data_IF_303515295909
#
_entry.id   IF_303515295909
#
_cell.length_a   1.000
_cell.length_b   1.000
_cell.length_c   1.000
_cell.angle_alpha   90.00
_cell.angle_beta   90.00
_cell.angle_gamma   90.00
#
_symmetry.space_group_name_H-M   'P 1'
#
loop_
_entity.id
_entity.type
_entity.pdbx_description
1 polymer ?
#
# COMPACT_ATOMS: atom_id res chain seq x y z
N UNK A 1 -16.17 -41.95 -25.90
CA UNK A 1 -15.61 -42.91 -27.42
C UNK A 1 -15.80 -42.55 -28.50
N UNK A 2 -15.00 -42.42 -29.61
CA UNK A 2 -15.80 -41.97 -30.76
C UNK A 2 -16.60 -41.51 -31.28
N UNK A 3 -16.81 -40.35 -32.36
CA UNK A 3 -16.15 -40.36 -33.34
C UNK A 3 -16.64 -38.82 -34.08
N UNK A 4 -16.08 -37.60 -34.87
CA UNK A 4 -15.33 -37.69 -36.16
C UNK A 4 -16.54 -38.53 -36.97
N UNK A 5 -17.06 -37.22 -37.91
CA UNK A 5 -17.45 -37.60 -38.77
C UNK A 5 -17.86 -36.20 -39.65
N UNK A 6 -16.64 -35.17 -40.29
CA UNK A 6 -16.01 -35.73 -41.77
C UNK A 6 -17.46 -35.72 -43.41
N UNK A 7 -17.79 -34.72 -43.64
CA UNK A 7 -18.40 -34.37 -44.60
C UNK A 7 -17.52 -33.41 -45.63
N UNK A 8 -16.55 -33.20 -45.57
CA UNK A 8 -16.23 -33.51 -47.41
C UNK A 8 -16.61 -32.27 -48.48
N UNK A 9 -15.95 -31.85 -48.47
CA UNK A 9 -15.95 -31.02 -49.99
C UNK A 9 -16.70 -29.62 -50.58
N UNK A 10 -16.27 -28.59 -50.89
CA UNK A 10 -15.62 -28.01 -51.91
C UNK A 10 -16.58 -27.45 -52.45
N UNK A 11 -16.82 -26.02 -52.95
CA UNK A 11 -17.09 -24.88 -54.05
C UNK A 11 -16.16 -23.68 -53.56
N UNK A 12 -14.82 -23.78 -54.61
CA UNK A 12 -14.90 -23.31 -55.56
C UNK A 12 -15.18 -21.35 -55.55
N UNK A 13 -13.80 -20.53 -55.55
CA UNK A 13 -13.56 -19.23 -55.82
C UNK A 13 -14.18 -18.73 -56.70
N UNK A 14 -14.70 -17.44 -56.07
CA UNK A 14 -14.77 -16.30 -57.15
C UNK A 14 -14.53 -14.62 -56.46
N UNK A 15 -14.10 -14.19 -57.18
CA UNK A 15 -13.76 -12.75 -57.21
C UNK A 15 -14.87 -12.01 -56.82
N UNK A 16 -14.45 -10.70 -55.86
CA UNK A 16 -15.32 -9.50 -55.85
C UNK A 16 -14.43 -8.53 -54.70
N UNK A 17 -13.77 -7.99 -55.12
CA UNK A 17 -12.76 -6.89 -54.11
C UNK A 17 -13.39 -5.53 -54.55
N UNK A 18 -14.41 -5.17 -54.16
CA UNK A 18 -15.05 -3.32 -54.30
C UNK A 18 -13.98 -2.94 -53.18
N UNK A 19 -13.06 -2.06 -53.10
CA UNK A 19 -12.30 -1.12 -52.51
C UNK A 19 -12.82 0.19 -53.04
N UNK A 20 -13.55 0.54 -51.25
CA UNK A 20 -14.37 1.76 -51.20
C UNK A 20 -13.39 2.59 -50.57
N UNK A 21 -12.70 3.33 -51.56
CA UNK A 21 -11.65 4.64 -51.22
C UNK A 21 -12.46 5.34 -49.97
N UNK A 22 -12.49 5.49 -48.58
CA UNK A 22 -12.71 6.18 -47.54
C UNK A 22 -11.60 6.90 -47.47
N UNK A 23 -11.77 8.55 -47.02
CA UNK A 23 -10.88 9.27 -46.70
C UNK A 23 -10.76 8.58 -45.55
N UNK A 24 -9.62 8.00 -45.10
CA UNK A 24 -9.22 7.80 -43.87
C UNK A 24 -8.48 9.24 -43.42
N UNK A 25 -8.72 10.35 -42.46
CA UNK A 25 -8.77 11.68 -41.96
C UNK A 25 -7.66 10.75 -40.46
N UNK A 26 -6.50 10.24 -40.96
CA UNK A 26 -5.15 10.31 -39.87
C UNK A 26 -5.41 11.03 -39.09
N UNK A 27 -6.29 11.29 -38.28
CA UNK A 27 -6.04 12.49 -36.70
C UNK A 27 -4.47 11.82 -36.49
N UNK A 28 -3.74 12.52 -36.61
CA UNK A 28 -2.31 12.60 -35.97
C UNK A 28 -2.86 13.08 -34.61
N UNK A 29 -2.80 12.01 -33.33
CA UNK A 29 -2.87 12.20 -32.29
C UNK A 29 -1.53 12.64 -32.01
N UNK A 30 -0.70 13.70 -32.28
CA UNK A 30 -0.03 14.46 -31.67
C UNK A 30 0.08 14.08 -30.14
N UNK A 31 0.26 13.03 -29.68
CA UNK A 31 1.29 12.97 -27.81
C UNK A 31 2.16 14.19 -27.93
N UNK A 32 1.53 14.94 -27.64
CA UNK A 32 2.25 16.38 -26.68
C UNK A 32 3.25 15.03 -25.46
N UNK A 33 4.33 14.58 -26.16
CA UNK A 33 5.43 14.46 -24.91
C UNK A 33 5.60 15.63 -24.12
N UNK A 34 5.64 15.73 -22.94
CA UNK A 34 5.56 16.77 -22.44
C UNK A 34 7.34 16.82 -22.25
N UNK A 35 8.15 17.97 -22.90
CA UNK A 35 9.11 18.11 -22.58
C UNK A 35 10.03 17.52 -21.31
N UNK A 36 11.30 17.38 -21.34
CA UNK A 36 11.40 16.19 -20.50
C UNK A 36 11.62 16.61 -18.61
N UNK A 37 11.82 18.21 -19.05
CA UNK A 37 12.47 18.79 -17.60
C UNK A 37 10.81 18.80 -17.29
N UNK A 38 9.86 18.96 -17.55
CA UNK A 38 8.58 19.15 -16.97
C UNK A 38 8.04 17.55 -16.22
N UNK A 39 8.73 16.50 -17.33
CA UNK A 39 8.24 14.73 -16.61
C UNK A 39 9.43 14.71 -15.33
N UNK A 40 10.48 15.38 -15.64
CA UNK A 40 11.70 15.10 -14.18
C UNK A 40 11.13 15.69 -12.86
N UNK A 41 10.64 17.12 -12.75
CA UNK A 41 10.02 17.87 -11.60
C UNK A 41 9.00 16.62 -11.12
N UNK A 42 8.31 16.36 -11.82
CA UNK A 42 6.85 15.73 -11.21
C UNK A 42 7.70 14.44 -10.73
N UNK A 43 8.92 13.42 -11.11
CA UNK A 43 9.47 13.03 -10.20
C UNK A 43 9.75 13.34 -8.86
N UNK A 44 10.87 14.19 -8.64
CA UNK A 44 11.10 14.73 -7.87
C UNK A 44 10.50 15.31 -6.74
N UNK A 45 8.80 16.06 -6.92
CA UNK A 45 7.99 16.47 -6.36
C UNK A 45 6.97 15.11 -5.61
N UNK A 46 7.01 14.09 -6.75
CA UNK A 46 6.53 12.77 -6.34
C UNK A 46 7.68 12.32 -4.81
N UNK A 47 8.44 12.16 -5.13
CA UNK A 47 9.97 11.52 -4.29
C UNK A 47 9.45 12.15 -3.15
N UNK A 48 9.51 13.26 -3.48
CA UNK A 48 9.32 14.39 -1.62
C UNK A 48 7.96 13.93 -0.89
N UNK A 49 6.77 14.09 -1.50
CA UNK A 49 5.51 14.03 -1.21
C UNK A 49 5.44 12.08 -0.33
N UNK A 50 6.19 11.31 -1.43
CA UNK A 50 6.20 10.10 -0.51
C UNK A 50 7.00 10.16 0.99
N UNK A 51 8.03 11.00 1.15
CA UNK A 51 8.91 10.71 2.25
C UNK A 51 8.26 11.55 3.33
N UNK A 52 7.57 12.68 2.88
CA UNK A 52 6.79 13.34 3.59
C UNK A 52 5.52 12.12 4.87
N UNK A 53 5.38 11.64 3.76
CA UNK A 53 4.05 10.38 4.26
C UNK A 53 4.48 9.21 5.03
N UNK A 54 6.02 8.97 4.31
CA UNK A 54 6.90 8.24 5.82
C UNK A 54 7.52 8.70 6.86
N UNK A 55 7.56 9.60 6.79
CA UNK A 55 8.07 11.15 7.84
C UNK A 55 6.78 10.83 8.77
N UNK A 56 5.86 11.37 8.68
CA UNK A 56 4.20 11.20 9.10
C UNK A 56 3.93 10.35 9.56
N UNK A 57 4.05 8.56 8.87
CA UNK A 57 3.92 7.32 9.38
C UNK A 57 4.87 7.04 10.79
N UNK A 58 6.04 7.36 10.48
CA UNK A 58 7.21 7.27 11.74
C UNK A 58 6.41 7.74 13.06
N UNK A 59 6.12 9.25 13.09
CA UNK A 59 5.71 10.10 13.97
C UNK A 59 4.32 9.07 14.73
N UNK A 60 3.81 8.71 13.90
CA UNK A 60 2.32 7.70 14.00
C UNK A 60 2.65 6.65 14.56
N UNK A 61 3.92 6.07 14.11
CA UNK A 61 4.56 4.86 14.88
C UNK A 61 5.01 5.02 16.92
N UNK A 62 5.61 5.76 16.36
CA UNK A 62 6.57 6.35 17.91
C UNK A 62 5.11 6.89 19.09
N UNK A 63 4.38 7.20 18.50
CA UNK A 63 2.75 7.84 19.10
C UNK A 63 2.67 6.61 19.99
N UNK A 64 2.82 5.75 19.27
CA UNK A 64 2.09 4.38 19.88
C UNK A 64 2.69 3.95 21.63
N UNK A 65 3.70 4.21 21.67
CA UNK A 65 4.09 4.13 22.94
C UNK A 65 2.83 5.04 24.62
N UNK A 66 2.64 5.81 24.01
CA UNK A 66 1.31 6.41 24.86
C UNK A 66 0.16 5.47 24.85
N UNK A 67 -0.01 4.55 24.04
CA UNK A 67 -1.34 3.37 23.60
C UNK A 67 -0.83 2.48 24.81
N UNK A 68 0.35 1.73 24.63
CA UNK A 68 0.89 0.93 25.06
C UNK A 68 0.80 1.07 26.66
N UNK A 69 1.43 2.58 26.82
CA UNK A 69 1.37 2.89 28.47
C UNK A 69 0.09 2.77 29.26
N UNK A 70 -0.42 3.41 28.65
CA UNK A 70 -2.24 3.34 28.80
C UNK A 70 -2.85 2.07 29.28
N UNK A 71 -2.20 1.20 28.51
CA UNK A 71 -3.08 0.06 28.23
C UNK A 71 -2.05 -1.22 29.73
N UNK A 72 -1.22 -0.68 29.94
CA UNK A 72 -0.23 -1.66 31.11
C UNK A 72 -0.11 -0.99 32.02
N UNK A 73 -0.47 0.52 32.36
CA UNK A 73 -1.58 1.22 33.51
C UNK A 73 -2.57 0.70 33.75
N UNK A 74 -2.69 0.64 33.14
CA UNK A 74 -4.53 -0.41 33.14
C UNK A 74 -4.64 -1.41 33.86
N UNK A 75 -3.61 -2.37 33.45
CA UNK A 75 -3.34 -3.95 33.79
C UNK A 75 -2.65 -4.05 35.04
N UNK A 76 -2.20 -2.92 35.23
CA UNK A 76 -1.21 -3.06 36.44
C UNK A 76 -2.53 -2.13 37.55
N UNK A 77 -3.33 -1.62 37.31
CA UNK A 77 -4.40 -0.80 38.21
C UNK A 77 -5.59 -2.10 38.89
N UNK A 78 -5.76 -2.91 37.78
CA UNK A 78 -6.93 -4.54 37.74
C UNK A 78 -6.25 -5.29 38.35
N UNK A 79 -4.68 -5.62 38.74
CA UNK A 79 -4.43 -6.58 39.60
C UNK A 79 -4.29 -5.86 40.93
N UNK A 80 -3.72 -4.76 40.98
CA UNK A 80 -3.91 -3.84 42.18
C UNK A 80 -5.07 -4.02 43.28
N UNK A 81 -6.21 -4.00 42.53
CA UNK A 81 -7.14 -4.04 42.73
C UNK A 81 -7.72 -5.93 42.89
N UNK A 82 -7.17 -6.90 42.35
CA UNK A 82 -7.43 -8.09 42.32
C UNK A 82 -8.44 -8.61 41.50
N UNK A 83 -8.78 -7.49 40.69
CA UNK A 83 -9.24 -8.21 39.63
C UNK A 83 -8.45 -8.96 38.63
N UNK A 84 -9.18 -9.57 37.24
CA UNK A 84 -8.60 -10.55 36.27
C UNK A 84 -8.18 -9.62 35.34
N UNK A 85 -6.53 -9.71 34.99
CA UNK A 85 -6.14 -8.64 33.75
C UNK A 85 -5.99 -9.48 32.22
N UNK A 86 -6.38 -10.83 32.48
CA UNK A 86 -5.82 -11.00 31.24
C UNK A 86 -6.34 -11.21 29.93
N UNK A 87 -7.33 -10.61 29.80
CA UNK A 87 -8.06 -10.17 28.77
C UNK A 87 -7.07 -9.19 28.19
N UNK A 88 -7.27 -7.99 29.25
CA UNK A 88 -6.70 -6.61 28.50
C UNK A 88 -5.46 -6.48 27.87
N UNK A 89 -4.42 -7.72 29.09
CA UNK A 89 -2.79 -8.52 28.72
C UNK A 89 -3.37 -9.15 27.15
N UNK A 90 -4.15 -9.83 26.84
CA UNK A 90 -4.08 -10.46 25.42
C UNK A 90 -4.70 -9.44 24.29
N UNK A 91 -5.28 -8.58 24.70
CA UNK A 91 -5.42 -7.23 23.69
C UNK A 91 -4.09 -6.35 23.38
N UNK A 92 -3.13 -6.29 24.40
CA UNK A 92 -1.97 -5.66 24.46
C UNK A 92 -0.77 -6.17 23.87
N UNK A 93 -1.50 -7.41 24.22
CA UNK A 93 -0.24 -8.20 22.95
C UNK A 93 -0.23 -8.60 21.32
N UNK A 94 -1.51 -8.31 21.54
CA UNK A 94 -2.10 -8.60 19.91
C UNK A 94 -1.51 -7.51 19.30
N UNK A 95 -1.85 -5.77 20.10
CA UNK A 95 -1.67 -4.84 19.60
C UNK A 95 -0.10 -4.64 19.45
N UNK A 96 0.55 -5.11 20.23
CA UNK A 96 2.43 -4.95 20.28
C UNK A 96 2.39 -6.16 18.62
N UNK A 97 1.79 -7.13 18.58
CA UNK A 97 2.58 -8.25 17.65
C UNK A 97 2.00 -7.68 16.53
N UNK A 98 0.56 -6.66 15.99
CA UNK A 98 0.61 -5.95 14.84
C UNK A 98 1.57 -4.60 14.67
N UNK A 99 1.79 -4.50 15.73
CA UNK A 99 2.91 -2.78 15.38
C UNK A 99 4.40 -3.35 15.26
N UNK A 100 4.91 -4.39 15.61
CA UNK A 100 6.18 -5.23 15.12
C UNK A 100 5.94 -5.24 13.50
N UNK A 101 4.91 -5.73 13.05
CA UNK A 101 4.49 -5.89 11.85
C UNK A 101 4.27 -4.73 10.70
N UNK A 102 4.05 -3.65 11.46
CA UNK A 102 4.37 -2.01 10.95
C UNK A 102 5.54 -1.75 10.84
N UNK A 103 6.18 -1.82 12.01
CA UNK A 103 7.68 -1.79 12.06
C UNK A 103 8.59 -2.29 11.14
N UNK A 104 8.70 -3.71 10.80
CA UNK A 104 8.86 -3.79 9.65
C UNK A 104 8.89 -3.35 8.04
N UNK A 105 7.69 -3.19 7.75
CA UNK A 105 7.17 -2.32 6.39
C UNK A 105 7.74 -1.37 6.41
N UNK A 106 7.78 -0.26 7.85
CA UNK A 106 8.49 0.64 7.94
C UNK A 106 9.93 0.94 7.84
N UNK A 107 10.64 0.15 8.23
CA UNK A 107 11.96 0.06 8.28
C UNK A 107 12.41 -0.13 7.05
N UNK A 108 11.80 -1.33 6.25
CA UNK A 108 12.22 -1.63 4.83
C UNK A 108 11.89 -0.91 3.64
N UNK A 109 11.15 0.10 3.92
CA UNK A 109 10.44 1.88 3.52
C UNK A 109 11.69 2.40 3.55
N UNK A 110 12.29 2.66 4.93
CA UNK A 110 13.78 3.46 5.28
C UNK A 110 14.73 2.67 4.48
N UNK A 111 15.02 1.75 4.37
CA UNK A 111 15.85 1.21 3.15
C UNK A 111 15.87 1.90 1.78
N UNK A 112 14.47 2.26 1.51
CA UNK A 112 14.36 1.93 -0.05
C UNK A 112 14.36 3.93 0.04
N UNK A 113 14.57 4.65 0.94
CA UNK A 113 15.22 6.28 0.86
C UNK A 113 15.78 6.44 1.23
N UNK A 114 17.02 5.56 2.09
CA UNK A 114 18.36 5.43 1.87
C UNK A 114 19.17 5.03 0.73
N UNK A 115 18.72 4.12 0.18
CA UNK A 115 19.41 4.21 -1.17
C UNK A 115 18.78 4.65 -1.98
N UNK A 116 17.65 5.62 -2.54
CA UNK A 116 17.35 6.71 -3.16
C UNK A 116 17.45 6.40 -4.71
N UNK A 117 17.77 4.99 -5.14
CA UNK A 117 17.96 4.65 -6.61
C UNK A 117 17.35 5.48 -7.47
N UNK A 118 18.13 6.01 -8.43
CA UNK A 118 17.95 6.90 -9.59
C UNK A 118 17.48 8.67 -9.30
N UNK A 119 17.65 8.80 -7.76
CA UNK A 119 17.96 10.30 -7.10
C UNK A 119 19.46 10.48 -7.06
N UNK A 120 20.19 12.01 -6.47
CA UNK A 120 20.75 11.80 -5.94
C UNK A 120 20.74 12.21 -4.60
N UNK A 121 21.68 13.06 -3.76
CA UNK A 121 21.37 12.90 -2.57
C UNK A 121 20.77 14.34 -2.40
N UNK A 122 20.60 15.08 -3.23
CA UNK A 122 19.43 16.55 -3.47
C UNK A 122 17.81 16.16 -3.72
N UNK A 123 17.50 14.73 -4.01
CA UNK A 123 16.32 14.46 -4.54
C UNK A 123 16.32 15.02 -5.95
N UNK A 124 17.34 15.31 -6.64
CA UNK A 124 17.18 15.15 -7.82
C UNK A 124 17.40 14.02 -9.01
N UNK A 125 16.54 13.72 -9.91
CA UNK A 125 16.64 12.86 -10.87
C UNK A 125 18.03 12.39 -11.26
N UNK A 126 18.83 11.54 -11.15
CA UNK A 126 19.64 10.68 -11.82
C UNK A 126 19.56 9.80 -13.30
N UNK A 127 18.76 9.12 -13.06
CA UNK A 127 17.88 8.05 -13.73
C UNK A 127 16.90 8.03 -13.66
N UNK A 128 15.96 8.27 -14.77
CA UNK A 128 14.42 8.13 -15.15
C UNK A 128 13.71 7.01 -14.77
N UNK A 129 14.59 5.87 -15.37
CA UNK A 129 13.82 4.74 -15.78
C UNK A 129 13.92 3.50 -13.96
N UNK A 130 15.12 4.14 -13.24
CA UNK A 130 15.59 3.78 -12.10
C UNK A 130 14.02 4.42 -11.22
N UNK A 131 14.61 6.05 -10.97
CA UNK A 131 13.54 6.45 -10.36
C UNK A 131 12.28 6.26 -10.53
N UNK A 132 11.58 6.17 -11.75
CA UNK A 132 10.71 5.71 -11.75
C UNK A 132 9.76 4.29 -10.90
N UNK A 133 11.12 3.39 -11.12
CA UNK A 133 10.78 1.99 -10.61
C UNK A 133 10.97 2.27 -8.80
N UNK A 134 11.67 3.16 -8.40
CA UNK A 134 12.03 3.18 -6.97
C UNK A 134 10.84 3.44 -6.45
N UNK A 135 10.30 4.53 -7.42
CA UNK A 135 9.39 5.13 -6.90
C UNK A 135 7.66 4.03 -6.43
N UNK A 136 7.52 3.30 -8.02
CA UNK A 136 6.62 2.85 -7.73
C UNK A 136 6.82 1.54 -6.08
N UNK A 137 7.81 1.29 -6.06
CA UNK A 137 8.33 0.57 -4.80
C UNK A 137 8.18 1.13 -3.40
N UNK A 138 8.14 2.08 -3.24
CA UNK A 138 7.73 2.95 -2.14
C UNK A 138 6.71 3.13 -2.19
N UNK A 139 5.87 3.45 -3.52
CA UNK A 139 4.83 3.75 -3.43
C UNK A 139 3.56 1.97 -2.42
N UNK A 140 3.88 1.25 -3.23
CA UNK A 140 3.45 0.37 -2.85
C UNK A 140 3.72 -0.33 -1.53
N UNK A 141 4.84 0.01 -0.20
CA UNK A 141 4.84 -0.25 1.10
C UNK A 141 4.23 0.98 1.78
N UNK A 142 4.52 2.04 1.32
CA UNK A 142 3.71 2.81 1.48
C UNK A 142 2.16 2.94 1.57
N UNK A 143 1.55 2.41 0.86
CA UNK A 143 -0.25 1.75 0.66
C UNK A 143 0.07 0.29 1.88
N UNK A 144 0.72 -0.53 1.79
CA UNK A 144 0.84 -1.68 2.47
C UNK A 144 1.08 -0.81 4.63
N UNK A 145 2.02 -0.01 4.67
CA UNK A 145 2.45 0.44 6.26
C UNK A 145 1.24 1.14 6.44
N UNK A 146 0.10 2.06 5.60
CA UNK A 146 -0.83 2.38 5.76
C UNK A 146 -2.16 1.65 5.98
N UNK A 147 -2.17 -0.16 5.47
CA UNK A 147 -3.42 -0.37 5.50
C UNK A 147 -2.76 -1.53 7.04
N UNK A 148 -1.87 -1.40 7.36
CA UNK A 148 -1.55 -2.40 8.40
C UNK A 148 -1.27 -1.49 9.70
N UNK A 149 -0.96 -0.03 9.39
CA UNK A 149 -1.65 0.72 10.55
C UNK A 149 -3.00 0.94 11.03
N UNK A 150 -3.72 0.84 9.87
CA UNK A 150 -5.35 0.88 9.99
C UNK A 150 -6.15 0.29 10.56
N UNK A 151 -5.41 -1.36 9.89
CA UNK A 151 -5.67 -2.50 10.36
C UNK A 151 -5.46 -2.59 12.01
N UNK A 152 -4.27 -2.35 12.74
CA UNK A 152 -3.58 -2.33 14.16
C UNK A 152 -4.92 -1.56 15.05
N UNK A 153 -4.94 -0.48 14.56
CA UNK A 153 -6.00 0.33 15.26
C UNK A 153 -7.26 0.08 15.43
N UNK A 154 -8.26 -0.33 14.34
CA UNK A 154 -9.43 -0.83 14.22
C UNK A 154 -9.36 -2.33 15.34
N UNK A 155 -8.34 -3.04 15.42
CA UNK A 155 -8.48 -4.41 15.80
C UNK A 155 -8.63 -3.88 17.33
N UNK A 156 -7.96 -2.75 18.01
CA UNK A 156 -7.18 -2.43 18.81
C UNK A 156 -9.10 -1.77 19.66
N UNK A 157 -8.98 -1.09 18.85
CA UNK A 157 -10.07 -0.42 19.18
C UNK A 157 -11.38 -1.05 18.99
N UNK A 158 -11.67 -2.09 18.46
CA UNK A 158 -12.96 -3.20 18.54
C UNK A 158 -12.45 -3.83 19.74
N UNK A 159 -11.19 -4.16 20.58
CA UNK A 159 -10.91 -5.10 21.16
C UNK A 159 -11.28 -4.75 22.43
N UNK A 160 -11.17 -3.59 22.67
CA UNK A 160 -11.28 -2.42 23.91
C UNK A 160 -12.59 -2.20 23.91
N UNK A 161 -13.60 -1.78 22.73
CA UNK A 161 -14.74 -2.16 22.92
C UNK A 161 -15.61 -3.06 23.50
N UNK A 162 -15.40 -4.42 23.11
CA UNK A 162 -15.71 -5.41 23.01
C UNK A 162 -15.73 -5.61 25.03
N UNK A 163 -14.26 -6.11 25.33
CA UNK A 163 -13.81 -5.62 26.68
C UNK A 163 -14.87 -5.44 27.77
N UNK A 164 -15.18 -3.81 27.27
CA UNK A 164 -15.93 -3.09 27.98
C UNK A 164 -17.23 -2.93 27.62
N UNK A 165 -18.14 -4.03 26.79
CA UNK A 165 -19.29 -4.58 26.47
C UNK A 165 -19.43 -5.39 27.38
N UNK A 166 -18.12 -6.95 27.64
CA UNK A 166 -18.25 -7.76 28.58
C UNK A 166 -18.86 -7.12 29.56
N UNK A 167 -17.86 -6.59 30.33
CA UNK A 167 -18.00 -6.28 31.80
C UNK A 167 -19.11 -5.51 31.97
N UNK A 168 -20.06 -4.63 31.29
CA UNK A 168 -21.25 -3.84 31.80
C UNK A 168 -22.48 -4.78 31.35
N UNK A 169 -22.46 -6.22 31.45
CA UNK A 169 -23.20 -7.07 31.12
C UNK A 169 -22.98 -8.35 32.35
N UNK A 170 -22.48 -8.16 33.29
CA UNK A 170 -21.77 -8.74 34.49
C UNK A 170 -22.03 -8.42 36.07
N UNK A 171 -22.84 -6.42 36.02
CA UNK A 171 -22.93 -5.98 36.65
C UNK A 171 -24.57 -5.54 36.96
#
# INVERSE_FOLDING_TARGET
MKKLSKILLTFAVLAGVVLLALPTQTVAAQRDVPPVEEAFVRLEEMYADMFERYEHAGERIDNTDDVVERLEQRIEDLTEMGEDPAELQAILDTFLANMDAVQAVYDDLGELFDEHAGFDADGEVTDDSLAVYTLRQIADGLLDLHQLSEDARFELRWDLMEHRYSRRGEG
#
